data_IF_653960214814
#
_entry.id   IF_653960214814
#
_cell.length_a   1.000
_cell.length_b   1.000
_cell.length_c   1.000
_cell.angle_alpha   90.00
_cell.angle_beta   90.00
_cell.angle_gamma   90.00
#
_symmetry.space_group_name_H-M   'P 1'
#
loop_
_entity.id
_entity.type
_entity.pdbx_description
1 polymer ?
#
# COMPACT_ATOMS: atom_id res chain seq x y z
N UNK A 1 -2.35 -5.87 -9.19
CA UNK A 1 -3.44 -4.41 -9.44
C UNK A 1 -3.56 -3.47 -8.54
N UNK A 2 -3.24 -2.34 -8.28
CA UNK A 2 -3.07 -1.52 -6.92
C UNK A 2 -4.79 -0.42 -6.76
N UNK A 3 -5.48 -0.84 -6.18
CA UNK A 3 -6.93 -0.59 -5.36
C UNK A 3 -6.78 0.52 -4.46
N UNK A 4 -7.14 1.49 -5.03
CA UNK A 4 -7.22 3.07 -3.11
C UNK A 4 -8.68 2.93 -3.14
N UNK A 5 -9.28 2.40 -1.97
CA UNK A 5 -10.43 2.31 -1.19
C UNK A 5 -10.57 3.33 -0.01
N UNK A 6 -11.90 3.67 0.21
CA UNK A 6 -11.93 4.31 1.77
C UNK A 6 -12.79 3.11 2.26
N UNK A 7 -13.41 2.09 1.90
CA UNK A 7 -13.38 1.47 2.96
C UNK A 7 -13.67 -0.28 2.00
N UNK A 8 -13.28 -1.38 3.17
CA UNK A 8 -13.42 -2.95 2.50
C UNK A 8 -13.97 -3.11 1.97
N UNK A 9 -14.48 -3.33 0.67
CA UNK A 9 -15.41 -3.64 -0.43
C UNK A 9 -16.23 -5.09 0.15
N UNK A 10 -17.15 -5.07 -0.17
CA UNK A 10 -18.24 -6.19 0.78
C UNK A 10 -18.23 -7.72 -0.20
N UNK A 11 -17.82 -7.91 -1.58
CA UNK A 11 -17.34 -8.97 -2.06
C UNK A 11 -16.65 -9.77 -1.64
N UNK A 12 -17.13 -11.45 -1.58
CA UNK A 12 -16.51 -12.43 -1.02
C UNK A 12 -15.66 -13.12 -1.93
N UNK A 13 -15.21 -12.06 -3.01
CA UNK A 13 -14.59 -12.67 -4.20
C UNK A 13 -13.01 -12.24 -4.28
N UNK A 14 -12.69 -12.08 -2.79
CA UNK A 14 -11.01 -11.77 -2.69
C UNK A 14 -10.45 -12.94 -2.74
N UNK A 15 -9.82 -13.44 -3.80
CA UNK A 15 -9.15 -14.89 -3.98
C UNK A 15 -8.33 -14.92 -2.50
N UNK A 16 -7.97 -16.21 -2.86
CA UNK A 16 -5.88 -16.33 -2.05
C UNK A 16 -5.07 -15.67 -2.87
N UNK A 17 -5.15 -14.96 -3.57
CA UNK A 17 -3.67 -14.18 -4.02
C UNK A 17 -4.31 -12.63 -3.89
N UNK A 18 -4.96 -11.96 -3.42
CA UNK A 18 -5.39 -10.47 -2.66
C UNK A 18 -4.67 -10.15 -1.63
N UNK A 19 -4.21 -8.90 -1.32
CA UNK A 19 -3.55 -8.27 -0.31
C UNK A 19 -3.95 -7.25 0.35
N UNK A 20 -4.15 -6.69 1.62
CA UNK A 20 -5.02 -5.68 1.98
C UNK A 20 -3.47 -4.88 2.46
N UNK A 21 -3.70 -3.84 2.99
CA UNK A 21 -2.91 -2.18 2.96
C UNK A 21 -3.63 -1.27 3.79
N UNK A 22 -3.73 -1.32 5.16
CA UNK A 22 -4.70 -0.25 5.63
C UNK A 22 -3.32 1.14 6.12
N UNK A 23 -3.75 2.14 5.28
CA UNK A 23 -3.23 3.41 5.69
C UNK A 23 -3.68 4.00 6.27
N UNK A 24 -2.87 4.58 7.90
CA UNK A 24 -3.70 5.42 8.99
C UNK A 24 -4.83 5.11 8.96
N UNK A 25 -5.34 3.61 8.93
CA UNK A 25 -6.90 3.61 9.54
C UNK A 25 -6.63 1.54 10.07
N UNK A 26 -7.63 1.74 10.49
CA UNK A 26 -8.04 0.37 10.74
C UNK A 26 -9.42 -0.55 10.25
N UNK A 27 -9.44 -1.64 9.91
CA UNK A 27 -10.55 -2.37 9.96
C UNK A 27 -11.21 -3.59 11.10
N UNK A 28 -12.24 -4.33 11.08
CA UNK A 28 -12.55 -5.36 11.84
C UNK A 28 -11.79 -6.37 11.45
N UNK A 29 -11.42 -7.63 12.79
CA UNK A 29 -11.10 -8.62 12.72
C UNK A 29 -11.56 -9.53 11.87
N UNK A 30 -12.79 -9.47 11.26
CA UNK A 30 -14.00 -10.00 10.23
C UNK A 30 -13.24 -9.86 9.19
N UNK A 31 -13.41 -8.78 8.43
CA UNK A 31 -12.75 -7.99 7.37
C UNK A 31 -11.31 -8.34 7.24
N UNK A 32 -10.40 -8.59 8.16
CA UNK A 32 -8.91 -8.90 7.65
C UNK A 32 -8.75 -10.16 7.58
N UNK A 33 -9.78 -11.00 8.53
CA UNK A 33 -9.92 -12.44 7.93
C UNK A 33 -10.24 -13.27 6.48
N UNK A 34 -10.59 -12.40 6.02
CA UNK A 34 -11.04 -12.36 4.58
C UNK A 34 -9.75 -12.53 3.41
N UNK A 35 -8.58 -11.90 3.89
CA UNK A 35 -7.26 -11.63 2.85
C UNK A 35 -6.77 -12.77 3.73
N UNK A 36 -5.76 -12.59 2.51
CA UNK A 36 -4.49 -13.95 2.45
C UNK A 36 -3.31 -13.42 3.52
N UNK A 37 -3.10 -11.92 3.03
CA UNK A 37 -2.05 -11.03 3.90
C UNK A 37 -2.82 -9.51 4.51
N UNK A 38 -2.91 -8.99 5.45
CA UNK A 38 -2.86 -8.09 6.21
C UNK A 38 -1.41 -6.95 6.30
N UNK A 39 -1.50 -5.87 5.75
CA UNK A 39 -0.54 -5.13 6.20
C UNK A 39 -0.94 -3.63 6.69
N UNK A 40 -0.40 -2.75 7.54
CA UNK A 40 -0.39 -1.77 8.15
C UNK A 40 0.82 -0.96 7.74
N UNK A 41 0.49 0.08 7.40
CA UNK A 41 1.16 1.19 6.80
C UNK A 41 0.84 2.33 7.81
N UNK A 42 1.66 3.22 8.52
CA UNK A 42 1.48 4.46 9.44
C UNK A 42 2.60 5.35 9.20
N UNK A 43 2.01 6.07 8.75
CA UNK A 43 3.23 7.54 8.15
C UNK A 43 2.44 8.96 7.59
N UNK A 44 3.58 9.58 7.08
CA UNK A 44 3.03 11.05 6.93
C UNK A 44 2.65 11.22 5.45
N UNK A 45 1.58 11.50 5.00
CA UNK A 45 1.23 11.23 3.23
C UNK A 45 1.38 12.86 2.88
N UNK A 46 1.49 13.75 3.36
CA UNK A 46 2.14 14.80 2.84
C UNK A 46 3.78 15.54 3.11
N UNK A 47 4.16 16.46 2.34
CA UNK A 47 5.54 16.59 2.01
C UNK A 47 6.36 17.34 3.37
N UNK A 48 5.74 17.24 4.65
CA UNK A 48 6.49 17.18 5.94
C UNK A 48 7.02 16.36 6.15
N UNK A 49 8.14 15.78 5.67
CA UNK A 49 9.64 15.17 5.95
C UNK A 49 10.10 16.40 7.36
N UNK A 50 10.05 15.99 8.31
CA UNK A 50 10.46 16.64 9.63
C UNK A 50 12.02 16.69 9.36
N UNK A 51 12.73 17.63 9.88
CA UNK A 51 14.01 18.09 9.37
C UNK A 51 14.64 17.42 10.15
N UNK A 52 15.25 16.18 8.74
CA UNK A 52 16.39 15.10 9.76
C UNK A 52 17.64 15.28 8.89
N UNK A 53 18.77 15.44 9.00
CA UNK A 53 19.84 15.46 8.82
C UNK A 53 20.08 14.26 7.04
N UNK A 54 20.77 14.85 6.35
CA UNK A 54 20.53 14.28 4.74
C UNK A 54 21.06 12.79 4.89
N UNK A 55 21.66 12.20 5.98
CA UNK A 55 22.43 10.82 6.01
C UNK A 55 21.45 9.75 6.90
N UNK A 56 19.85 10.33 7.25
CA UNK A 56 19.29 9.20 7.30
C UNK A 56 18.86 8.24 6.62
N UNK A 57 18.32 6.95 6.74
CA UNK A 57 18.12 6.05 5.73
C UNK A 57 16.55 6.12 5.50
N UNK A 58 15.81 6.47 6.15
CA UNK A 58 14.67 7.49 5.70
C UNK A 58 14.69 8.91 5.28
N UNK A 59 15.56 9.13 4.64
CA UNK A 59 15.73 10.60 3.53
C UNK A 59 16.68 10.25 2.51
N UNK A 60 17.86 8.88 2.40
CA UNK A 60 18.08 8.64 1.00
C UNK A 60 17.30 7.40 0.79
N UNK A 61 16.40 6.64 1.54
CA UNK A 61 15.52 5.81 0.65
C UNK A 61 14.46 6.23 1.24
N UNK A 62 13.07 6.46 0.40
CA UNK A 62 11.97 5.40 0.81
C UNK A 62 11.59 4.79 1.81
N UNK A 63 10.89 6.22 2.22
CA UNK A 63 10.19 6.40 3.70
C UNK A 63 8.85 6.53 3.87
N UNK A 64 8.05 6.36 2.25
CA UNK A 64 7.22 6.75 2.17
C UNK A 64 5.91 5.36 1.74
N UNK A 65 4.71 5.30 1.18
CA UNK A 65 4.09 4.47 1.14
C UNK A 65 4.16 3.33 -0.19
N UNK A 66 4.75 4.52 -1.32
CA UNK A 66 5.37 3.88 -2.35
C UNK A 66 6.43 2.63 -2.02
N UNK A 67 7.89 3.18 -1.46
CA UNK A 67 8.54 2.73 -0.71
C UNK A 67 8.01 0.64 -0.33
N UNK A 68 7.02 1.13 1.27
CA UNK A 68 6.53 0.15 1.99
C UNK A 68 6.09 -0.86 0.22
N UNK A 69 5.30 -0.55 -0.35
CA UNK A 69 4.59 -1.37 -1.69
C UNK A 69 5.79 -1.98 -2.54
N UNK A 70 7.12 -0.85 -2.71
CA UNK A 70 7.88 -2.01 -3.42
C UNK A 70 8.71 -2.65 -2.67
N UNK A 71 9.18 -2.71 -1.36
CA UNK A 71 9.87 -3.63 -0.75
C UNK A 71 8.50 -4.97 -0.66
N UNK A 72 7.49 -5.09 -0.22
CA UNK A 72 6.20 -5.94 -0.20
C UNK A 72 6.37 -6.64 -2.03
N UNK A 73 6.43 -5.95 -3.10
CA UNK A 73 6.73 -6.63 -4.39
C UNK A 73 8.21 -7.49 -4.97
N UNK A 74 8.96 -6.36 -4.01
CA UNK A 74 10.12 -7.17 -4.32
C UNK A 74 10.29 -8.63 -3.40
N UNK A 75 9.87 -8.56 -2.48
CA UNK A 75 9.67 -10.29 -1.26
C UNK A 75 9.15 -11.26 -2.18
N UNK A 76 7.85 -10.56 -3.15
CA UNK A 76 7.37 -11.75 -4.33
C UNK A 76 8.54 -12.08 -5.71
N UNK A 77 9.04 -10.93 -5.82
CA UNK A 77 10.12 -11.25 -6.65
C UNK A 77 11.13 -12.14 -6.40
N UNK A 78 11.76 -12.02 -4.89
CA UNK A 78 12.78 -13.13 -4.72
C UNK A 78 11.77 -14.31 -4.24
N UNK A 79 10.63 -14.84 -4.29
CA UNK A 79 10.16 -16.01 -4.37
C UNK A 79 9.72 -16.14 -2.38
N UNK A 80 9.93 -14.89 -1.58
CA UNK A 80 9.63 -14.91 -0.31
C UNK A 80 8.44 -14.74 0.57
N UNK A 81 7.10 -14.59 -0.78
CA UNK A 81 5.80 -14.50 -0.72
C UNK A 81 5.31 -14.98 -1.98
N UNK A 82 4.16 -15.49 -1.86
CA UNK A 82 3.46 -15.50 -3.19
C UNK A 82 2.87 -14.13 -3.93
N UNK A 83 3.27 -13.98 -5.15
CA UNK A 83 2.72 -13.22 -5.99
C UNK A 83 0.89 -12.75 -5.72
N UNK A 84 0.80 -11.70 -5.58
CA UNK A 84 -0.23 -10.85 -5.43
C UNK A 84 -0.95 -10.83 -6.64
N UNK A 85 -2.23 -11.50 -7.47
CA UNK A 85 -3.01 -10.60 -8.46
C UNK A 85 -3.43 -8.93 -7.99
N UNK A 86 -3.57 -8.39 -6.85
CA UNK A 86 -4.15 -7.16 -6.68
C UNK A 86 -3.50 -6.83 -4.75
N UNK A 87 -3.54 -5.78 -5.14
CA UNK A 87 -3.04 -5.02 -3.58
C UNK A 87 -4.68 -4.14 -3.53
N UNK A 88 -5.24 -3.88 -2.71
CA UNK A 88 -6.36 -2.98 -1.80
C UNK A 88 -5.78 -2.40 -1.08
N UNK A 89 -5.30 -0.95 -1.07
CA UNK A 89 -5.14 0.30 0.01
C UNK A 89 -6.85 0.57 0.79
N UNK A 90 -6.38 0.54 1.58
CA UNK A 90 -7.67 1.12 2.40
C UNK A 90 -6.93 2.26 3.53
N UNK A 91 -7.81 3.33 2.97
CA UNK A 91 -7.61 4.58 3.65
C UNK A 91 -8.77 5.40 4.47
N UNK A 92 -8.41 6.52 4.91
CA UNK A 92 -9.50 7.01 5.15
C UNK A 92 -9.82 8.26 3.98
N UNK A 93 -11.30 8.90 3.91
CA UNK A 93 -11.53 9.06 3.12
C UNK A 93 -10.73 10.74 2.53
N UNK A 94 -10.87 11.46 3.55
CA UNK A 94 -9.36 12.65 3.64
C UNK A 94 -8.32 12.07 2.82
N UNK A 95 -8.07 10.70 3.14
CA UNK A 95 -6.66 10.92 2.21
C UNK A 95 -6.56 10.01 1.06
N UNK A 96 -7.91 9.05 1.20
CA UNK A 96 -8.05 8.56 -0.67
C UNK A 96 -7.32 9.57 -1.66
N UNK A 97 -7.60 10.33 -2.01
CA UNK A 97 -7.07 11.60 -2.74
C UNK A 97 -5.68 11.67 -2.91
N UNK A 98 -5.13 12.21 -1.76
CA UNK A 98 -3.29 12.13 -1.61
C UNK A 98 -2.78 10.84 -1.92
N UNK A 99 -2.95 9.82 -1.64
CA UNK A 99 -2.86 8.18 -1.44
C UNK A 99 -2.84 7.98 -3.38
N UNK A 100 -3.96 8.03 -3.58
CA UNK A 100 -3.97 8.17 -5.07
C UNK A 100 -3.23 8.89 -6.40
N UNK A 101 -3.04 9.98 -5.68
CA UNK A 101 -2.25 10.87 -6.48
C UNK A 101 -0.42 10.80 -5.71
N UNK A 102 -0.64 10.46 -4.88
CA UNK A 102 0.97 9.88 -4.53
C UNK A 102 1.45 8.47 -5.11
N UNK A 103 0.74 7.55 -5.70
CA UNK A 103 1.11 6.20 -6.13
C UNK A 103 0.70 6.30 -7.97
N UNK A 104 -0.07 7.49 -7.98
CA UNK A 104 -0.18 7.45 -9.16
C UNK A 104 1.17 8.19 -9.96
N UNK A 105 2.03 9.33 -9.00
CA UNK A 105 2.89 9.79 -9.93
C UNK A 105 4.40 8.79 -9.45
N UNK A 106 4.28 7.69 -8.93
CA UNK A 106 5.43 7.04 -8.64
C UNK A 106 5.57 6.00 -9.66
N UNK A 107 6.12 6.67 -10.86
CA UNK A 107 6.35 5.92 -12.13
C UNK A 107 7.20 4.31 -11.72
N UNK A 108 7.94 4.36 -11.07
CA UNK A 108 8.84 3.26 -10.32
C UNK A 108 7.44 2.31 -10.31
N UNK A 109 6.37 2.23 -9.87
CA UNK A 109 5.51 1.26 -8.71
C UNK A 109 5.00 0.46 -9.77
N UNK A 110 4.64 1.49 -11.51
CA UNK A 110 3.85 0.95 -12.45
C UNK A 110 4.64 -0.70 -13.55
N UNK A 111 6.22 -0.62 -12.70
CA UNK A 111 6.69 -1.66 -12.79
C UNK A 111 6.21 -3.10 -12.31
N UNK A 112 5.64 -2.72 -11.44
CA UNK A 112 5.15 -4.18 -10.03
C UNK A 112 3.72 -4.37 -10.13
N UNK A 113 3.05 -3.13 -10.13
CA UNK A 113 1.29 -2.63 -9.74
C UNK A 113 0.69 -1.97 -11.42
N UNK A 114 -0.49 -2.47 -11.67
CA UNK A 114 -1.18 -2.15 -12.67
C UNK A 114 -2.35 -0.86 -11.76
N UNK A 115 -2.55 0.42 -12.02
CA UNK A 115 -3.44 1.02 -11.41
C UNK A 115 -4.75 1.05 -12.10
N UNK A 116 -6.23 0.13 -11.45
CA UNK A 116 -7.28 0.28 -12.32
C UNK A 116 -7.41 1.71 -12.87
N UNK A 117 -8.33 2.54 -13.82
CA UNK A 117 -8.51 3.91 -14.22
C UNK A 117 -9.61 4.50 -13.47
#
# INVERSE_FOLDING_TARGET
MLHVCTSVPDDAAYGCKDALLLVNTEVTEEQKAKWQHVWRWSGVLGPEFGRHSTQCVCCVGQGGLSAFLLAQAQQSVLGRCEPYRSVWVICCENEAQKVRNRLRKEGFLNSFYQFPD
#
